data_IF_810085774901
#
_entry.id   IF_810085774901
#
_cell.length_a   1.000
_cell.length_b   1.000
_cell.length_c   1.000
_cell.angle_alpha   90.00
_cell.angle_beta   90.00
_cell.angle_gamma   90.00
#
_symmetry.space_group_name_H-M   'P 1'
#
loop_
_entity.id
_entity.type
_entity.pdbx_description
1 polymer ?
#
# COMPACT_ATOMS: atom_id res chain seq x y z
N UNK A 1 2.82 5.29 22.19
CA UNK A 1 2.94 3.78 21.24
C UNK A 1 2.15 4.25 20.12
N UNK A 2 2.12 3.84 19.05
CA UNK A 2 0.92 4.07 17.78
C UNK A 2 -0.24 2.99 18.32
N UNK A 3 -1.37 3.56 18.10
CA UNK A 3 -2.19 2.64 17.61
C UNK A 3 -3.13 2.61 16.52
N UNK A 4 -3.13 1.18 16.97
CA UNK A 4 -3.54 0.55 15.80
C UNK A 4 -5.17 -0.45 16.05
N UNK A 5 -6.29 -0.02 15.18
CA UNK A 5 -6.93 -1.08 15.67
C UNK A 5 -6.88 -1.92 14.32
N UNK A 6 -7.35 -3.09 15.21
CA UNK A 6 -7.80 -4.24 14.39
C UNK A 6 -9.06 -4.68 14.78
N UNK A 7 -9.63 -5.21 13.11
CA UNK A 7 -10.92 -5.51 13.04
C UNK A 7 -10.47 -7.31 12.04
N UNK A 8 -11.06 -8.07 12.76
CA UNK A 8 -11.30 -9.73 12.00
C UNK A 8 -12.30 -10.13 13.36
N UNK A 9 -12.96 -11.50 12.80
CA UNK A 9 -13.72 -12.02 13.22
C UNK A 9 -13.16 -13.25 14.38
N UNK A 10 -11.89 -13.63 13.78
CA UNK A 10 -11.36 -14.60 13.97
C UNK A 10 -10.58 -14.53 15.43
N UNK A 11 -11.16 -14.38 17.25
CA UNK A 11 -10.81 -14.46 18.21
C UNK A 11 -9.64 -14.72 18.32
N UNK A 12 -8.85 -15.83 18.19
CA UNK A 12 -7.97 -16.20 18.24
C UNK A 12 -7.07 -15.55 17.87
N UNK A 13 -7.01 -15.19 16.36
CA UNK A 13 -5.93 -14.42 15.39
C UNK A 13 -6.21 -12.79 16.55
N UNK A 14 -6.97 -12.83 16.47
CA UNK A 14 -7.18 -10.87 16.82
C UNK A 14 -6.50 -11.02 18.01
N UNK A 15 -6.39 -12.16 19.36
CA UNK A 15 -5.37 -12.03 20.18
C UNK A 15 -4.09 -12.36 20.29
N UNK A 16 -3.68 -13.58 19.39
CA UNK A 16 -2.28 -13.46 18.76
C UNK A 16 -1.18 -12.26 18.23
N UNK A 17 -2.92 -11.69 17.24
CA UNK A 17 -1.96 -10.59 16.72
C UNK A 17 -1.56 -9.60 17.26
N UNK A 18 -2.33 -9.09 18.39
CA UNK A 18 -2.56 -7.78 19.29
C UNK A 18 -1.30 -8.07 20.21
N UNK A 19 -1.10 -8.85 20.93
CA UNK A 19 0.03 -9.57 21.44
C UNK A 19 1.08 -9.49 21.05
N UNK A 20 1.32 -9.86 19.64
CA UNK A 20 2.69 -10.08 18.80
C UNK A 20 3.06 -8.84 18.64
N UNK A 21 1.78 -7.77 17.82
CA UNK A 21 2.19 -6.00 18.13
C UNK A 21 2.36 -5.63 19.27
N UNK A 22 1.91 -6.05 20.05
CA UNK A 22 2.03 -4.94 21.25
C UNK A 22 3.49 -5.38 21.44
N UNK A 23 4.22 -6.52 21.57
CA UNK A 23 5.55 -6.69 22.03
C UNK A 23 6.43 -6.51 20.99
N UNK A 24 5.78 -5.69 20.13
CA UNK A 24 6.59 -4.56 18.98
C UNK A 24 6.24 -3.16 18.78
N UNK A 25 5.79 -2.88 19.91
CA UNK A 25 5.46 -1.37 20.73
C UNK A 25 4.06 -0.60 19.90
N UNK A 26 3.53 -1.49 19.51
CA UNK A 26 2.29 -1.09 19.33
C UNK A 26 1.32 -0.63 19.97
N UNK A 27 -0.11 0.00 20.25
CA UNK A 27 -1.02 -0.51 21.24
C UNK A 27 -2.04 -0.89 20.33
N UNK A 28 -3.17 -1.48 20.73
CA UNK A 28 -3.99 -2.47 19.81
C UNK A 28 -5.15 -2.52 20.35
N UNK A 29 -6.10 -1.91 19.71
CA UNK A 29 -7.35 -1.74 20.14
C UNK A 29 -8.59 -3.17 19.24
N UNK A 30 -9.11 -4.20 19.74
CA UNK A 30 -9.34 -5.16 18.81
C UNK A 30 -11.12 -5.16 18.66
N UNK A 31 -11.50 -5.29 17.25
CA UNK A 31 -13.43 -5.53 17.58
C UNK A 31 -13.13 -6.52 16.92
N UNK A 32 -14.46 -7.59 16.75
CA UNK A 32 -14.97 -8.42 16.03
C UNK A 32 -15.78 -8.64 14.85
N UNK A 33 -15.96 -7.16 14.67
CA UNK A 33 -17.10 -6.74 13.53
C UNK A 33 -16.67 -5.06 13.04
N UNK A 34 -17.02 -4.88 12.11
CA UNK A 34 -17.85 -3.26 11.21
C UNK A 34 -18.13 -2.57 12.59
N UNK A 35 -19.73 -2.81 12.83
CA UNK A 35 -20.35 -2.29 13.50
C UNK A 35 -20.05 -1.84 14.93
N UNK A 36 -19.22 -3.02 15.68
CA UNK A 36 -18.85 -2.54 16.87
C UNK A 36 -17.28 -1.43 16.59
N UNK A 37 -16.71 -1.58 15.86
CA UNK A 37 -15.43 -0.32 15.62
C UNK A 37 -15.82 0.62 15.25
N UNK A 38 -17.37 0.55 14.23
CA UNK A 38 -17.79 1.86 13.66
C UNK A 38 -18.51 2.60 15.13
N UNK A 39 -18.94 1.89 15.91
CA UNK A 39 -19.61 2.55 17.49
C UNK A 39 -18.74 2.89 17.96
N UNK A 40 -17.52 2.41 18.47
CA UNK A 40 -16.18 2.86 19.04
C UNK A 40 -15.78 4.07 18.40
N UNK A 41 -15.90 4.67 17.12
CA UNK A 41 -15.23 4.97 16.68
C UNK A 41 -16.44 6.73 16.98
N UNK A 42 -17.42 6.36 16.81
CA UNK A 42 -18.51 7.54 17.33
C UNK A 42 -18.38 7.74 18.85
N UNK A 43 -17.84 6.64 20.13
CA UNK A 43 -17.72 6.74 20.98
C UNK A 43 -16.11 7.58 21.43
N UNK A 44 -15.31 7.95 20.46
CA UNK A 44 -13.90 8.72 20.57
C UNK A 44 -13.37 7.76 20.33
N UNK A 45 -12.68 6.54 20.14
CA UNK A 45 -11.65 5.57 19.92
C UNK A 45 -10.79 6.67 18.89
N UNK A 46 -9.78 6.47 19.45
CA UNK A 46 -8.54 7.72 18.44
C UNK A 46 -7.59 6.09 17.53
N UNK A 47 -7.26 5.98 16.60
CA UNK A 47 -6.74 4.73 15.67
C UNK A 47 -5.57 6.14 14.96
N UNK A 48 -4.63 5.57 14.81
CA UNK A 48 -3.33 6.13 13.77
C UNK A 48 -3.42 5.31 12.55
N UNK A 49 -3.68 3.87 12.96
CA UNK A 49 -4.04 3.12 11.64
C UNK A 49 -5.42 1.85 11.77
N UNK A 50 -5.42 1.66 10.60
CA UNK A 50 -6.75 0.27 10.70
C UNK A 50 -6.79 -0.61 9.94
N UNK A 51 -6.13 -2.08 10.63
CA UNK A 51 -5.80 -3.27 9.90
C UNK A 51 -7.31 -3.59 10.10
N UNK A 52 -8.01 -4.29 9.01
CA UNK A 52 -9.19 -4.88 8.77
C UNK A 52 -9.31 -6.05 7.71
N UNK A 53 -9.99 -7.12 8.46
CA UNK A 53 -10.11 -8.22 7.38
C UNK A 53 -11.07 -8.09 6.76
N UNK A 54 -11.08 -8.76 5.32
CA UNK A 54 -11.48 -8.50 4.39
C UNK A 54 -12.97 -8.96 4.37
N UNK A 55 -12.55 -10.58 4.96
CA UNK A 55 -14.55 -11.31 5.07
C UNK A 55 -14.82 -11.09 6.80
N UNK A 56 -15.54 -9.70 6.96
CA UNK A 56 -16.06 -9.99 8.42
C UNK A 56 -17.98 -10.27 8.09
N UNK A 57 -18.06 -10.50 9.16
CA UNK A 57 -19.42 -11.14 9.50
C UNK A 57 -20.80 -9.22 9.17
N UNK A 58 -21.37 -9.80 8.54
CA UNK A 58 -22.41 -8.82 8.19
C UNK A 58 -22.22 -7.14 7.22
N UNK A 59 -21.14 -7.10 7.20
CA UNK A 59 -20.39 -6.21 6.38
C UNK A 59 -19.27 -6.72 5.36
N UNK A 60 -18.57 -6.88 4.62
CA UNK A 60 -16.88 -6.85 4.66
C UNK A 60 -16.28 -5.78 5.09
N UNK A 61 -14.71 -5.70 4.73
CA UNK A 61 -13.83 -5.12 5.46
C UNK A 61 -14.14 -4.05 4.54
N UNK A 62 -14.37 -4.05 3.22
CA UNK A 62 -14.53 -2.83 1.72
C UNK A 62 -15.28 -1.62 2.36
N UNK A 63 -16.76 -2.82 2.53
CA UNK A 63 -17.98 -1.76 2.32
C UNK A 63 -17.19 -1.04 4.00
N UNK A 64 -16.73 -1.40 5.03
CA UNK A 64 -15.95 -0.59 6.50
C UNK A 64 -15.41 0.15 6.00
N UNK A 65 -14.25 -0.02 5.32
CA UNK A 65 -13.76 1.15 4.44
C UNK A 65 -14.36 2.22 3.76
N UNK A 66 -15.84 2.05 2.90
CA UNK A 66 -16.55 2.94 2.23
C UNK A 66 -16.99 3.53 3.50
N UNK A 67 -17.77 3.01 4.40
CA UNK A 67 -18.47 3.96 5.52
C UNK A 67 -17.63 4.98 6.47
N UNK A 68 -16.22 4.46 6.42
CA UNK A 68 -14.97 5.10 7.34
C UNK A 68 -14.93 6.56 6.05
N UNK A 69 -14.68 6.45 5.07
CA UNK A 69 -14.34 7.51 3.88
C UNK A 69 -15.86 8.19 3.94
N UNK A 70 -16.93 7.62 3.61
CA UNK A 70 -18.35 8.74 3.87
C UNK A 70 -18.17 9.54 5.13
N UNK A 71 -17.61 8.70 6.21
CA UNK A 71 -17.42 10.21 7.70
C UNK A 71 -16.62 10.71 7.56
N UNK A 72 -15.57 10.83 6.78
CA UNK A 72 -14.84 12.17 6.68
C UNK A 72 -13.02 11.18 6.95
N UNK A 73 -13.39 9.89 7.71
CA UNK A 73 -12.52 9.23 8.63
C UNK A 73 -11.07 9.26 7.16
N UNK A 74 -10.34 9.59 7.39
CA UNK A 74 -9.04 9.73 6.37
C UNK A 74 -8.17 8.52 6.66
N UNK A 75 -8.11 8.07 8.10
CA UNK A 75 -7.29 7.35 8.43
C UNK A 75 -6.95 6.25 7.82
N UNK A 76 -5.13 5.35 7.70
CA UNK A 76 -4.87 4.85 7.10
C UNK A 76 -5.76 3.13 7.10
N UNK A 77 -5.89 2.27 6.13
CA UNK A 77 -6.01 1.12 6.13
C UNK A 77 -5.23 0.58 5.17
N UNK A 78 -5.55 -1.15 6.30
CA UNK A 78 -4.63 -2.04 5.28
C UNK A 78 -5.34 -3.44 5.65
N UNK A 79 -5.98 -3.99 5.08
CA UNK A 79 -6.19 -5.09 4.82
C UNK A 79 -4.91 -6.17 4.97
N UNK A 80 -6.26 -7.42 5.78
CA UNK A 80 -5.38 -8.70 6.53
C UNK A 80 -6.84 -9.59 5.55
N UNK A 81 -6.16 -10.44 5.07
CA UNK A 81 -7.08 -11.67 3.69
C UNK A 81 -6.10 -12.84 4.48
N UNK A 82 -6.65 -14.05 4.55
CA UNK A 82 -6.56 -15.17 4.01
C UNK A 82 -6.49 -16.07 2.54
N UNK A 83 -6.96 -14.83 2.09
CA UNK A 83 -7.09 -15.47 0.73
C UNK A 83 -6.45 -14.39 -0.74
N UNK A 84 -5.06 -15.10 -0.93
CA UNK A 84 -4.67 -14.07 -1.97
C UNK A 84 -5.70 -14.08 -3.24
N UNK A 85 -6.61 -13.25 -3.34
CA UNK A 85 -6.97 -13.08 -4.82
C UNK A 85 -6.39 -11.85 -5.19
N UNK A 86 -6.54 -11.17 -5.86
CA UNK A 86 -5.49 -10.30 -7.05
C UNK A 86 -6.33 -9.18 -7.18
N UNK A 87 -7.97 -9.73 -7.41
CA UNK A 87 -8.86 -9.34 -8.25
C UNK A 87 -9.22 -8.32 -6.67
N UNK A 88 -9.65 -8.86 -5.42
CA UNK A 88 -9.50 -8.44 -4.10
C UNK A 88 -8.69 -7.16 -3.36
N UNK A 89 -7.41 -7.30 -3.64
CA UNK A 89 -5.95 -6.51 -3.57
C UNK A 89 -6.50 -4.81 -4.56
N UNK A 90 -6.28 -5.22 -6.04
CA UNK A 90 -6.55 -4.59 -6.89
C UNK A 90 -8.40 -3.73 -6.31
N UNK A 91 -9.23 -4.06 -6.25
CA UNK A 91 -10.54 -3.21 -5.45
C UNK A 91 -10.18 -2.32 -4.41
N UNK A 92 -9.64 -3.01 -3.51
CA UNK A 92 -9.60 -2.44 -2.64
C UNK A 92 -8.00 -1.19 -2.66
N UNK A 93 -6.94 -1.05 -3.08
CA UNK A 93 -6.75 -0.31 -3.29
C UNK A 93 -6.63 0.96 -3.92
N UNK A 94 -8.22 0.56 -5.20
CA UNK A 94 -8.73 1.50 -5.98
C UNK A 94 -9.28 2.46 -5.19
N UNK A 95 -9.98 1.63 -3.60
CA UNK A 95 -11.05 2.48 -3.04
C UNK A 95 -10.16 3.34 -1.73
N UNK A 96 -9.09 3.65 -2.06
CA UNK A 96 -8.32 3.95 -0.93
C UNK A 96 -7.91 3.39 0.54
N UNK A 97 -7.44 2.22 0.05
CA UNK A 97 -6.84 1.17 1.23
C UNK A 97 -5.33 1.52 0.80
N UNK A 98 -4.36 1.56 1.82
CA UNK A 98 -3.04 2.04 1.77
C UNK A 98 -1.93 0.67 1.11
N UNK A 99 -2.73 -0.54 2.34
CA UNK A 99 -2.06 -1.73 1.24
C UNK A 99 -3.09 -3.38 1.84
N UNK A 100 -2.15 -3.90 1.58
CA UNK A 100 -3.20 -5.11 1.20
C UNK A 100 -2.13 -6.63 1.87
N UNK A 101 -2.30 -7.26 3.07
CA UNK A 101 -1.20 -8.45 3.76
C UNK A 101 -1.99 -9.44 3.78
N UNK A 102 -1.47 -10.13 3.20
CA UNK A 102 -1.75 -11.42 3.42
C UNK A 102 -1.68 -12.53 5.01
N UNK A 103 -2.44 -12.83 5.83
CA UNK A 103 -2.21 -13.30 6.85
C UNK A 103 -1.03 -13.87 7.17
N UNK A 104 -0.70 -14.90 6.28
CA UNK A 104 -0.04 -15.74 6.29
C UNK A 104 1.77 -15.62 6.26
N UNK A 105 2.10 -14.12 5.73
CA UNK A 105 3.03 -13.92 6.17
C UNK A 105 4.02 -13.28 7.29
N UNK A 106 3.07 -13.47 8.29
CA UNK A 106 3.74 -13.31 9.66
C UNK A 106 3.64 -12.01 10.04
N UNK A 107 4.03 -11.88 11.47
CA UNK A 107 3.69 -10.22 12.01
C UNK A 107 4.66 -9.83 11.78
N UNK A 108 6.07 -10.04 11.49
CA UNK A 108 6.73 -9.39 11.57
C UNK A 108 6.99 -8.11 10.18
N UNK A 109 6.68 -8.79 9.35
CA UNK A 109 6.09 -8.33 7.49
C UNK A 109 4.94 -7.28 7.88
N UNK A 110 4.26 -7.62 8.64
CA UNK A 110 3.29 -6.87 9.17
C UNK A 110 3.52 -5.58 9.70
N UNK A 111 4.43 -5.15 10.95
CA UNK A 111 4.92 -4.93 11.87
C UNK A 111 5.92 -3.48 11.06
N UNK A 112 6.45 -4.50 9.88
CA UNK A 112 7.65 -3.36 9.70
C UNK A 112 6.44 -2.77 8.39
N UNK A 113 5.74 -3.35 7.76
CA UNK A 113 4.63 -2.28 6.70
C UNK A 113 4.05 -1.29 7.64
N UNK A 114 3.49 -1.58 9.34
CA UNK A 114 2.77 -0.73 9.69
C UNK A 114 3.91 0.58 10.23
N UNK A 115 4.96 0.15 10.59
CA UNK A 115 5.70 1.42 10.48
C UNK A 115 6.41 2.15 9.50
N UNK A 116 6.33 1.88 8.68
CA UNK A 116 6.84 2.57 7.09
C UNK A 116 5.37 3.41 7.13
N UNK A 117 4.26 3.17 7.32
CA UNK A 117 2.34 3.49 7.00
C UNK A 117 3.01 5.02 7.57
N UNK A 118 2.87 4.78 9.27
CA UNK A 118 3.04 5.30 10.34
C UNK A 118 3.46 6.64 10.25
N UNK A 119 4.84 6.30 9.95
CA UNK A 119 6.29 7.46 9.69
C UNK A 119 6.25 8.17 8.61
N UNK A 120 5.37 7.39 7.38
CA UNK A 120 5.05 8.50 6.28
C UNK A 120 3.94 9.31 6.41
N UNK A 121 3.34 9.11 7.99
CA UNK A 121 1.99 10.44 8.82
C UNK A 121 2.26 11.30 9.19
N UNK A 122 3.60 11.12 10.16
CA UNK A 122 4.44 12.04 10.79
C UNK A 122 5.16 13.04 9.67
N UNK A 123 4.43 14.52 10.14
CA UNK A 123 5.57 15.11 9.37
C UNK A 123 7.01 15.41 10.09
N UNK A 124 8.05 14.79 9.63
CA UNK A 124 9.51 14.43 9.93
C UNK A 124 9.87 16.18 10.70
N UNK A 125 10.46 15.63 11.64
CA UNK A 125 11.13 16.98 12.46
C UNK A 125 12.53 17.38 11.62
N UNK A 126 12.72 18.50 11.12
CA UNK A 126 13.36 19.06 10.36
C UNK A 126 15.01 19.01 10.84
N UNK A 127 15.01 17.93 11.73
CA UNK A 127 16.26 17.71 12.54
C UNK A 127 17.22 15.93 11.65
N UNK A 128 16.72 15.36 11.32
CA UNK A 128 17.12 14.35 10.32
C UNK A 128 17.04 14.17 8.58
N UNK A 129 17.74 15.25 7.92
CA UNK A 129 17.83 15.14 6.48
C UNK A 129 17.42 13.63 6.00
N UNK A 130 16.43 13.40 5.39
CA UNK A 130 15.85 11.58 5.12
C UNK A 130 16.89 11.47 4.22
N UNK A 131 16.77 10.66 3.88
CA UNK A 131 17.57 9.72 2.40
C UNK A 131 16.83 10.34 1.35
N UNK A 132 17.25 11.30 0.82
CA UNK A 132 16.36 11.59 -0.94
C UNK A 132 16.92 11.09 -2.24
N UNK A 133 16.19 10.00 -2.48
CA UNK A 133 16.74 9.87 -3.90
C UNK A 133 16.03 10.54 -4.95
N UNK A 134 16.88 11.36 -5.46
CA UNK A 134 16.28 12.26 -6.83
C UNK A 134 16.88 11.45 -8.01
N UNK A 135 15.83 12.11 -8.94
CA UNK A 135 15.54 11.49 -10.10
C UNK A 135 14.43 12.40 -11.24
N UNK A 136 15.59 13.75 -11.68
CA UNK A 136 14.83 14.54 -12.08
C UNK A 136 13.75 15.06 -11.34
N UNK A 137 12.53 15.61 -11.70
CA UNK A 137 11.32 15.51 -10.88
C UNK A 137 10.75 14.85 -10.03
N UNK A 138 10.91 13.88 -9.74
CA UNK A 138 10.67 12.63 -8.44
C UNK A 138 11.66 12.65 -7.10
N UNK A 139 11.29 12.92 -6.63
CA UNK A 139 11.94 12.80 -5.03
C UNK A 139 11.51 11.54 -4.35
N UNK A 140 12.02 10.37 -4.13
CA UNK A 140 11.98 9.41 -3.86
C UNK A 140 12.53 9.72 -1.92
N UNK A 141 11.44 9.10 -0.83
CA UNK A 141 11.86 9.22 0.73
C UNK A 141 11.82 7.35 1.27
N UNK A 142 12.98 6.51 0.88
CA UNK A 142 12.91 5.46 1.34
C UNK A 142 12.39 5.03 2.47
N UNK A 143 12.47 5.79 3.62
CA UNK A 143 12.30 6.14 5.00
C UNK A 143 10.69 6.19 5.32
N UNK A 144 10.04 6.65 4.69
CA UNK A 144 8.31 6.50 4.51
C UNK A 144 7.75 5.99 3.49
N UNK A 145 8.33 5.49 2.52
CA UNK A 145 8.15 4.85 1.07
C UNK A 145 6.62 6.22 0.95
N UNK A 146 7.46 7.35 0.66
CA UNK A 146 6.66 8.55 -0.09
C UNK A 146 7.40 9.01 -1.56
N UNK A 147 6.91 9.20 -2.29
CA UNK A 147 7.05 9.68 -3.24
C UNK A 147 6.87 11.31 -3.70
N UNK A 148 7.62 12.19 -3.97
CA UNK A 148 7.33 13.31 -4.47
C UNK A 148 7.23 13.69 -6.19
N UNK A 149 6.22 14.45 -6.95
CA UNK A 149 6.67 14.58 -8.69
C UNK A 149 6.13 15.97 -8.48
N UNK A 150 7.08 17.15 -8.95
CA UNK A 150 7.19 18.17 -8.95
C UNK A 150 6.91 18.64 -7.24
N UNK A 151 7.52 18.00 -6.46
CA UNK A 151 7.52 18.72 -4.61
C UNK A 151 5.54 18.39 -4.45
N UNK A 152 5.12 17.82 -5.49
CA UNK A 152 3.72 17.03 -4.37
C UNK A 152 3.82 16.04 -4.41
N UNK A 153 2.93 15.73 -3.50
CA UNK A 153 2.66 14.12 -2.95
C UNK A 153 2.57 13.04 -4.20
N UNK A 154 2.59 11.90 -4.50
CA UNK A 154 1.98 11.24 -5.57
C UNK A 154 0.47 10.52 -4.67
N UNK A 155 1.12 9.96 -3.86
CA UNK A 155 -0.17 9.45 -2.81
C UNK A 155 -0.15 7.60 -3.23
N UNK A 156 1.17 7.13 -3.63
CA UNK A 156 0.96 6.23 -3.69
C UNK A 156 1.11 5.38 -2.73
N UNK A 157 0.52 4.13 -2.96
CA UNK A 157 0.14 3.18 -1.96
C UNK A 157 2.37 2.70 -1.86
N UNK A 158 2.79 1.20 -0.42
CA UNK A 158 3.94 0.98 -0.59
C UNK A 158 4.02 0.40 -1.35
N UNK A 159 3.53 -0.82 -2.12
CA UNK A 159 3.20 -1.54 -3.06
C UNK A 159 4.08 -0.36 -4.06
N UNK A 160 2.65 0.55 -4.83
CA UNK A 160 3.06 1.49 -5.86
C UNK A 160 4.36 2.05 -5.72
N UNK A 161 4.72 2.48 -4.82
CA UNK A 161 5.99 3.60 -4.66
C UNK A 161 7.31 2.67 -4.53
N UNK A 162 7.40 0.91 -4.51
CA UNK A 162 8.49 0.08 -4.14
C UNK A 162 8.37 -0.26 -5.47
N UNK A 163 7.06 -0.42 -6.87
CA UNK A 163 7.27 -0.37 -8.10
C UNK A 163 7.92 0.75 -8.74
N UNK A 164 7.83 2.19 -8.48
CA UNK A 164 8.35 3.56 -9.15
C UNK A 164 9.56 3.30 -8.75
N UNK A 165 9.62 3.01 -7.39
CA UNK A 165 11.24 2.78 -7.07
C UNK A 165 12.41 2.06 -8.13
N UNK A 166 11.88 0.50 -7.92
CA UNK A 166 12.12 -0.63 -9.30
C UNK A 166 12.57 -0.30 -10.54
N UNK A 167 11.56 0.73 -10.92
CA UNK A 167 11.50 1.40 -12.48
C UNK A 167 12.94 2.23 -12.30
N UNK A 168 12.83 2.74 -11.65
CA UNK A 168 13.73 4.37 -11.53
C UNK A 168 15.31 3.81 -11.10
N UNK A 169 15.20 3.37 -10.12
CA UNK A 169 16.80 2.62 -9.95
C UNK A 169 17.28 1.37 -10.45
N UNK A 170 16.41 0.74 -10.91
CA UNK A 170 16.52 -0.13 -12.37
C UNK A 170 17.29 0.24 -13.53
N UNK A 171 18.55 -0.37 -14.21
CA UNK A 171 19.04 -0.25 -15.25
C UNK A 171 18.14 -0.49 -16.53
N UNK A 172 17.76 0.28 -17.33
CA UNK A 172 16.78 -0.26 -18.51
C UNK A 172 15.20 -0.91 -18.23
N UNK A 173 14.55 -2.17 -18.73
CA UNK A 173 13.60 -2.49 -18.79
C UNK A 173 12.97 -3.86 -17.50
N UNK A 174 12.23 -3.38 -16.98
CA UNK A 174 11.96 -4.43 -15.69
C UNK A 174 11.02 -4.93 -16.22
N UNK A 175 11.11 -6.38 -16.46
CA UNK A 175 10.12 -7.07 -16.62
C UNK A 175 8.78 -7.42 -15.86
N UNK A 176 7.94 -7.74 -16.77
CA UNK A 176 6.40 -8.01 -15.86
C UNK A 176 6.36 -8.82 -14.68
N UNK A 177 7.41 -9.84 -14.69
CA UNK A 177 7.88 -10.54 -13.31
C UNK A 177 8.50 -9.84 -12.43
N UNK A 178 9.55 -9.43 -12.51
CA UNK A 178 10.27 -8.15 -11.60
C UNK A 178 9.17 -7.42 -11.09
N UNK A 179 8.40 -6.65 -11.81
CA UNK A 179 7.21 -5.84 -11.17
C UNK A 179 6.37 -6.66 -10.54
N UNK A 180 6.19 -7.69 -10.94
CA UNK A 180 5.39 -8.61 -10.09
C UNK A 180 5.71 -9.20 -8.56
N UNK A 181 6.58 -9.70 -8.66
CA UNK A 181 7.31 -9.81 -7.57
C UNK A 181 7.89 -8.81 -6.70
N UNK A 182 7.93 -7.39 -7.11
CA UNK A 182 8.11 -6.39 -6.43
C UNK A 182 6.94 -6.34 -5.64
N UNK A 183 5.72 -6.16 -5.75
CA UNK A 183 4.07 -6.03 -5.51
C UNK A 183 3.97 -7.00 -4.59
N UNK A 184 4.14 -8.84 -4.92
CA UNK A 184 3.93 -9.24 -4.00
C UNK A 184 5.36 -10.29 -3.47
N UNK A 185 5.58 -11.08 -3.70
CA UNK A 185 6.72 -11.91 -3.13
C UNK A 185 7.75 -12.71 -4.58
N UNK A 186 8.39 -13.30 -4.22
CA UNK A 186 9.39 -13.87 -4.92
C UNK A 186 8.78 -15.88 -5.30
N UNK A 187 8.09 -15.73 -6.49
CA UNK A 187 7.80 -17.33 -6.80
C UNK A 187 6.21 -16.89 -6.70
N UNK A 188 5.29 -15.58 -5.72
CA UNK A 188 4.01 -16.39 -5.67
C UNK A 188 3.83 -15.82 -7.24
N UNK A 189 2.42 -16.90 -7.46
CA UNK A 189 1.73 -17.12 -8.62
C UNK A 189 -0.16 -17.23 -8.48
N UNK A 190 -0.55 -16.17 -8.96
CA UNK A 190 -1.97 -15.34 -9.17
C UNK A 190 -2.06 -16.05 -10.52
N UNK A 191 -3.04 -16.15 -10.72
CA UNK A 191 -4.13 -16.28 -11.80
C UNK A 191 -3.36 -17.69 -12.82
N UNK A 192 -4.75 -17.83 -13.50
CA UNK A 192 -5.16 -18.97 -14.29
C UNK A 192 -4.06 -18.86 -15.56
N UNK A 193 -2.89 -18.97 -15.27
CA UNK A 193 -1.47 -19.82 -16.70
C UNK A 193 -0.66 -18.99 -16.40
N UNK A 194 0.44 -19.29 -17.06
CA UNK A 194 2.30 -18.04 -17.23
C UNK A 194 1.90 -16.92 -17.14
N UNK A 195 0.91 -16.01 -17.64
CA UNK A 195 0.39 -14.95 -18.08
C UNK A 195 -0.43 -14.38 -17.05
N UNK A 196 -0.82 -14.78 -15.66
CA UNK A 196 -1.76 -14.21 -15.02
C UNK A 196 -1.40 -12.84 -14.39
N UNK A 197 -0.32 -12.80 -13.74
CA UNK A 197 0.56 -11.56 -13.31
C UNK A 197 0.56 -10.90 -14.12
N UNK A 198 0.29 -10.75 -16.16
CA UNK A 198 0.67 -9.50 -16.29
C UNK A 198 -0.55 -8.82 -16.69
N UNK A 199 -1.24 -8.99 -16.42
CA UNK A 199 -3.00 -8.28 -16.09
C UNK A 199 -3.09 -7.28 -14.89
N UNK A 200 -2.26 -8.31 -13.44
CA UNK A 200 -2.18 -7.67 -12.43
C UNK A 200 -0.89 -5.68 -12.67
N UNK A 201 -0.28 -6.22 -13.23
CA UNK A 201 1.02 -5.25 -13.17
C UNK A 201 0.38 -4.00 -14.08
N UNK A 202 -0.13 -4.74 -15.17
CA UNK A 202 -0.37 -3.27 -16.19
C UNK A 202 -1.58 -2.25 -15.21
N UNK A 203 -2.38 -3.22 -14.45
CA UNK A 203 -3.49 -2.63 -13.94
C UNK A 203 -2.27 -1.41 -12.22
N UNK A 204 -1.70 -1.92 -12.16
CA UNK A 204 -0.98 -1.17 -11.08
C UNK A 204 0.16 -0.03 -11.68
N UNK A 205 0.35 -0.47 -13.08
CA UNK A 205 1.36 0.36 -13.64
C UNK A 205 -0.09 2.07 -14.29
N UNK A 206 -1.07 1.18 -14.48
CA UNK A 206 -2.10 2.30 -14.97
C UNK A 206 -2.63 3.20 -13.28
N UNK A 207 -2.81 2.28 -12.48
CA UNK A 207 -2.80 3.60 -11.53
C UNK A 207 -1.79 4.34 -10.68
N UNK A 208 -0.83 3.54 -11.07
CA UNK A 208 0.29 4.55 -10.87
C UNK A 208 0.58 5.72 -11.62
N UNK A 209 0.36 5.56 -13.24
CA UNK A 209 0.51 6.83 -13.97
C UNK A 209 -0.59 7.60 -13.69
N UNK A 210 -1.86 6.94 -13.36
CA UNK A 210 -2.71 8.24 -12.69
C UNK A 210 -2.91 8.86 -11.78
N UNK A 211 -1.98 8.52 -10.62
CA UNK A 211 -1.65 9.54 -9.65
C UNK A 211 -0.50 10.36 -9.78
N UNK A 212 0.57 10.02 -10.79
CA UNK A 212 1.14 10.82 -11.76
C UNK A 212 0.69 12.15 -12.87
N UNK A 213 -0.18 11.75 -13.19
CA UNK A 213 -1.21 12.30 -14.22
C UNK A 213 -1.71 13.42 -13.21
N UNK A 214 -2.61 13.29 -12.48
CA UNK A 214 -3.47 14.32 -11.52
C UNK A 214 -2.41 14.70 -11.36
N UNK A 215 -1.06 15.15 -10.68
CA UNK A 215 -0.11 16.26 -10.46
C UNK A 215 -0.13 16.75 -12.21
N UNK A 216 0.42 15.95 -12.84
CA UNK A 216 0.89 16.38 -14.34
C UNK A 216 0.34 15.65 -15.25
N UNK A 217 -0.68 16.02 -15.72
CA UNK A 217 -1.60 15.70 -17.16
C UNK A 217 -0.40 15.14 -18.29
N UNK A 218 0.52 16.04 -18.59
CA UNK A 218 1.57 15.43 -19.37
C UNK A 218 3.06 14.43 -19.27
N UNK A 219 2.48 13.74 -17.79
CA UNK A 219 3.42 12.60 -16.86
C UNK A 219 3.74 11.41 -18.54
N UNK A 220 4.43 10.78 -18.40
CA UNK A 220 4.98 9.95 -19.61
C UNK A 220 6.34 9.27 -19.89
N UNK A 221 6.69 8.99 -18.38
CA UNK A 221 7.96 8.34 -17.80
C UNK A 221 7.74 7.27 -17.54
N UNK A 222 7.02 6.37 -17.08
CA UNK A 222 6.48 5.29 -17.45
C UNK A 222 6.20 4.72 -18.88
N UNK A 223 7.69 3.67 -19.34
CA UNK A 223 7.17 3.22 -20.93
C UNK A 223 6.80 1.71 -20.60
N UNK A 224 5.82 1.66 -21.55
CA UNK A 224 5.62 -0.08 -22.30
C UNK A 224 6.08 -0.44 -23.44
N UNK A 225 7.52 -1.47 -22.82
CA UNK A 225 8.05 -2.23 -23.88
C UNK A 225 7.09 -3.50 -23.82
N UNK A 226 6.85 -3.68 -25.11
CA UNK A 226 6.10 -4.62 -25.81
C UNK A 226 6.22 -6.31 -25.88
N UNK A 227 5.72 -6.62 -24.70
CA UNK A 227 6.15 -8.73 -24.72
C UNK A 227 7.07 -8.70 -23.43
N UNK A 228 8.17 -7.36 -23.18
CA UNK A 228 8.81 -7.36 -21.88
C UNK A 228 8.57 -6.90 -20.37
N UNK A 229 7.73 -5.43 -20.31
CA UNK A 229 7.66 -4.98 -19.15
C UNK A 229 7.79 -4.01 -19.59
N UNK A 230 8.11 -2.45 -18.56
CA UNK A 230 7.99 -1.15 -18.04
C UNK A 230 9.77 -0.99 -17.95
N UNK A 231 9.79 0.39 -18.46
CA UNK A 231 10.56 1.39 -18.11
C UNK A 231 10.81 2.38 -17.10
N UNK A 232 11.41 3.21 -16.58
CA UNK A 232 11.54 4.55 -16.70
C UNK A 232 12.23 5.66 -17.35
N UNK A 233 11.82 6.59 -18.46
CA UNK A 233 12.18 7.43 -19.04
C UNK A 233 12.31 8.66 -18.56
N UNK A 234 13.61 9.28 -18.16
CA UNK A 234 13.59 10.88 -18.34
C UNK A 234 13.30 11.51 -19.79
N UNK A 235 12.38 12.33 -20.00
CA UNK A 235 12.66 12.80 -21.43
C UNK A 235 13.63 14.07 -21.56
N UNK A 236 14.18 14.45 -20.35
CA UNK A 236 15.33 15.13 -20.59
C UNK A 236 16.98 14.53 -21.63
N UNK A 237 16.85 13.16 -20.73
CA UNK A 237 17.99 12.38 -21.15
C UNK A 237 17.89 11.60 -22.91
N UNK A 238 16.41 12.00 -23.40
CA UNK A 238 16.20 11.83 -24.80
C UNK A 238 16.19 12.79 -25.99
N UNK A 239 16.45 13.58 -25.36
CA UNK A 239 16.91 15.07 -26.42
C UNK A 239 18.07 14.67 -27.31
N UNK A 240 18.37 14.71 -28.85
CA UNK A 240 19.76 14.13 -29.30
C UNK A 240 20.55 15.21 -29.07
#
# INVERSE_FOLDING_TARGET
MPDVVLVDDDEQYREVLSADLAQRGFSVSSFADGPAFLDALSNGIEAQIALLDWALPEMSGFELLGRLRERGIGMPVVFLTGYSLVELELKALGHGAIDFVDKARGVEVLAHRLRVILAGQRQIPAAAMPEVERHGELALYPSTARALWRQQDTDLTVTEYKIVRLLVSGQGVQSYRAIYDTAHYEGFVAGSGARGYTMNVRSLIKRIRRKFQAIDPRFSHIKNVHGVGYRWLDPEQTRP
#
